data_IF_857600352258
#
_entry.id   IF_857600352258
#
_cell.length_a   1.000
_cell.length_b   1.000
_cell.length_c   1.000
_cell.angle_alpha   90.00
_cell.angle_beta   90.00
_cell.angle_gamma   90.00
#
_symmetry.space_group_name_H-M   'P 1'
#
loop_
_entity.id
_entity.type
_entity.pdbx_description
1 polymer ?
#
# COMPACT_ATOMS: atom_id res chain seq x y z
N UNK A 1 26.80 -50.38 33.58
CA UNK A 1 26.48 -52.01 33.11
C UNK A 1 25.05 -51.73 33.08
N UNK A 2 24.56 -52.63 31.92
CA UNK A 2 23.05 -53.58 31.71
C UNK A 2 22.58 -52.20 30.77
N UNK A 3 22.17 -52.21 29.78
CA UNK A 3 21.46 -52.08 28.53
C UNK A 3 20.39 -52.22 28.82
N UNK A 4 19.11 -51.16 27.96
CA UNK A 4 17.82 -51.47 27.29
C UNK A 4 17.64 -51.59 25.98
N UNK A 5 16.84 -52.23 25.54
CA UNK A 5 17.28 -52.67 23.77
C UNK A 5 15.62 -52.94 23.37
N UNK A 6 15.25 -52.72 22.67
CA UNK A 6 14.44 -53.20 21.63
C UNK A 6 12.88 -52.03 21.43
N UNK A 7 12.59 -51.38 19.89
CA UNK A 7 12.21 -51.97 19.11
C UNK A 7 11.68 -51.38 17.62
N UNK A 8 11.50 -50.35 17.18
CA UNK A 8 10.89 -50.12 16.26
C UNK A 8 11.50 -49.96 14.66
N UNK A 9 10.71 -51.09 13.92
CA UNK A 9 10.62 -50.99 12.33
C UNK A 9 10.07 -49.90 11.39
N UNK A 10 11.68 -49.65 11.02
CA UNK A 10 10.73 -48.55 9.16
C UNK A 10 11.84 -48.69 8.18
N UNK A 11 11.42 -49.53 7.06
CA UNK A 11 12.42 -49.95 6.21
C UNK A 11 12.34 -48.99 5.23
N UNK A 12 13.48 -49.21 4.32
CA UNK A 12 13.61 -49.16 3.37
C UNK A 12 12.96 -49.14 1.61
N UNK A 13 12.80 -48.86 0.93
CA UNK A 13 13.99 -49.24 -0.65
C UNK A 13 13.76 -48.46 -1.36
N UNK A 14 14.60 -48.55 -2.32
CA UNK A 14 15.28 -47.96 -3.14
C UNK A 14 14.49 -47.48 -5.04
N UNK A 15 14.97 -46.35 -5.40
CA UNK A 15 15.53 -46.23 -6.45
C UNK A 15 13.72 -46.59 -8.19
N UNK A 16 13.54 -45.56 -8.82
CA UNK A 16 14.43 -45.56 -9.76
C UNK A 16 14.10 -44.11 -10.84
N UNK A 17 15.28 -43.85 -11.59
CA UNK A 17 15.30 -43.22 -12.75
C UNK A 17 14.83 -43.67 -14.08
N UNK A 18 13.76 -43.44 -15.15
CA UNK A 18 13.93 -43.65 -16.67
C UNK A 18 13.23 -42.54 -17.28
N UNK A 19 14.12 -42.15 -17.96
CA UNK A 19 13.59 -40.93 -19.13
C UNK A 19 13.00 -41.76 -20.13
N UNK A 20 12.37 -40.82 -20.67
CA UNK A 20 11.89 -40.98 -22.35
C UNK A 20 11.17 -40.21 -23.13
N UNK A 21 11.34 -39.58 -24.15
CA UNK A 21 11.21 -38.87 -25.01
C UNK A 21 9.84 -38.93 -25.66
N UNK A 22 8.97 -37.89 -26.45
CA UNK A 22 8.27 -37.70 -27.29
C UNK A 22 7.36 -36.41 -27.62
N UNK A 23 7.35 -35.81 -28.37
CA UNK A 23 7.65 -34.50 -29.43
C UNK A 23 7.56 -34.76 -30.48
N UNK A 24 6.46 -34.41 -31.76
CA UNK A 24 5.58 -33.29 -31.34
C UNK A 24 4.27 -33.25 -31.96
N UNK A 25 3.52 -32.27 -31.97
CA UNK A 25 2.61 -31.92 -32.88
C UNK A 25 1.65 -30.48 -32.40
N UNK A 26 1.75 -29.87 -33.60
CA UNK A 26 1.36 -28.21 -33.37
C UNK A 26 -0.35 -28.14 -33.18
N UNK A 27 -0.35 -27.00 -32.49
CA UNK A 27 -1.81 -26.32 -32.33
C UNK A 27 -1.64 -24.74 -31.69
N UNK A 28 -0.99 -24.33 -32.63
CA UNK A 28 -1.06 -22.71 -32.51
C UNK A 28 -2.49 -21.55 -31.95
N UNK A 29 -2.84 -21.54 -31.15
CA UNK A 29 -3.27 -20.94 -30.33
C UNK A 29 -2.98 -19.36 -30.00
N UNK A 30 -2.89 -18.79 -30.65
CA UNK A 30 -2.37 -16.96 -30.76
C UNK A 30 -3.18 -16.45 -29.68
N UNK A 31 -2.81 -15.57 -28.26
CA UNK A 31 -3.60 -14.79 -27.27
C UNK A 31 -4.00 -13.64 -28.40
N UNK A 32 -5.42 -13.20 -28.03
CA UNK A 32 -5.94 -12.08 -28.69
C UNK A 32 -5.09 -10.96 -27.97
N UNK A 33 -4.84 -10.27 -29.02
CA UNK A 33 -4.37 -8.45 -28.36
C UNK A 33 -6.14 -8.15 -28.58
N UNK A 34 -5.92 -7.69 -27.23
CA UNK A 34 -6.84 -6.41 -27.19
C UNK A 34 -6.78 -4.98 -27.54
N UNK A 35 -6.66 -4.99 -28.84
CA UNK A 35 -7.35 -3.85 -29.42
C UNK A 35 -8.54 -3.85 -29.94
N UNK A 36 -9.12 -2.82 -28.95
CA UNK A 36 -10.25 -2.23 -29.49
C UNK A 36 -10.17 -0.77 -29.30
N UNK A 37 -9.72 0.16 -30.63
CA UNK A 37 -9.81 1.38 -30.58
C UNK A 37 -11.45 1.67 -30.17
N UNK A 38 -11.90 2.40 -29.31
CA UNK A 38 -13.16 3.13 -29.22
C UNK A 38 -12.96 5.07 -28.60
N UNK A 39 -11.95 5.46 -29.99
CA UNK A 39 -12.45 6.97 -29.80
C UNK A 39 -13.87 7.29 -29.17
N UNK A 40 -13.43 7.72 -27.60
CA UNK A 40 -13.64 8.75 -27.30
C UNK A 40 -13.05 10.14 -27.41
N UNK A 41 -12.91 10.94 -28.60
CA UNK A 41 -13.08 12.38 -28.78
C UNK A 41 -13.78 12.94 -28.67
N UNK A 42 -13.79 14.11 -27.60
CA UNK A 42 -14.85 15.44 -27.46
C UNK A 42 -13.79 15.83 -26.10
N UNK A 43 -12.80 16.59 -26.24
CA UNK A 43 -12.32 18.04 -25.46
C UNK A 43 -12.99 18.40 -24.13
N UNK A 44 -11.99 18.27 -23.18
CA UNK A 44 -12.22 18.76 -21.67
C UNK A 44 -12.24 20.24 -22.11
N UNK A 45 -11.89 20.67 -23.25
CA UNK A 45 -12.04 22.47 -23.39
C UNK A 45 -12.71 23.39 -24.02
N UNK A 46 -12.99 24.39 -22.78
CA UNK A 46 -13.85 25.82 -23.18
C UNK A 46 -14.90 25.15 -22.20
N UNK A 47 -15.27 25.50 -20.92
CA UNK A 47 -16.03 26.98 -20.07
C UNK A 47 -15.22 27.15 -18.73
N UNK A 48 -13.48 27.59 -19.05
CA UNK A 48 -12.79 28.63 -18.29
C UNK A 48 -13.67 29.83 -18.74
N UNK A 49 -14.93 30.05 -18.54
CA UNK A 49 -15.58 31.68 -18.42
C UNK A 49 -15.69 32.33 -17.73
N UNK A 50 -15.03 33.26 -16.94
CA UNK A 50 -14.63 33.82 -16.07
C UNK A 50 -14.78 33.47 -14.57
N UNK A 51 -13.91 32.03 -14.33
CA UNK A 51 -13.64 31.95 -12.72
C UNK A 51 -12.99 32.98 -11.97
N UNK A 52 -13.91 33.82 -11.12
CA UNK A 52 -13.08 34.77 -10.18
C UNK A 52 -12.11 34.28 -9.78
N UNK A 53 -11.14 34.97 -9.30
CA UNK A 53 -9.81 34.61 -8.78
C UNK A 53 -10.02 34.16 -7.67
N UNK A 54 -10.83 32.98 -7.35
CA UNK A 54 -10.56 32.45 -5.95
C UNK A 54 -9.35 32.21 -5.44
N UNK A 55 -8.79 32.87 -4.32
CA UNK A 55 -7.64 32.72 -3.60
C UNK A 55 -7.13 31.05 -3.18
N UNK A 56 -8.38 30.30 -3.44
CA UNK A 56 -8.22 28.95 -3.31
C UNK A 56 -7.73 28.38 -4.62
N UNK A 57 -7.55 26.87 -4.46
CA UNK A 57 -7.09 26.13 -5.81
C UNK A 57 -8.17 25.33 -5.95
N UNK A 58 -8.48 24.78 -7.07
CA UNK A 58 -10.09 24.90 -7.52
C UNK A 58 -10.94 23.06 -7.47
N UNK A 59 -10.03 22.34 -6.76
CA UNK A 59 -10.39 21.22 -5.80
C UNK A 59 -9.67 21.49 -4.57
N UNK A 60 -10.64 20.65 -3.27
CA UNK A 60 -10.58 20.15 -2.27
C UNK A 60 -9.87 18.34 -2.35
N UNK A 61 -9.32 17.98 -2.12
CA UNK A 61 -8.61 16.61 -1.92
C UNK A 61 -8.75 16.06 -0.30
N UNK A 62 -9.60 15.61 -0.10
CA UNK A 62 -10.11 14.66 1.18
C UNK A 62 -9.37 13.23 1.25
N UNK A 63 -8.21 13.06 2.23
CA UNK A 63 -7.85 12.02 2.53
C UNK A 63 -7.60 11.16 3.89
N UNK A 64 -9.04 10.25 3.44
CA UNK A 64 -8.39 9.23 4.84
C UNK A 64 -7.27 8.78 5.58
N UNK A 65 -7.21 8.86 6.71
CA UNK A 65 -6.27 8.19 7.49
C UNK A 65 -5.95 6.31 7.06
N UNK A 66 -7.39 5.86 7.97
CA UNK A 66 -7.09 5.00 8.37
C UNK A 66 -7.20 3.63 7.20
N UNK A 67 -6.25 2.85 6.91
CA UNK A 67 -6.17 1.61 5.94
C UNK A 67 -5.92 2.72 4.41
N UNK A 68 -5.59 3.74 4.05
CA UNK A 68 -5.26 4.52 3.05
C UNK A 68 -4.19 5.07 2.90
N UNK A 69 -3.54 5.96 4.20
CA UNK A 69 -2.34 6.27 4.39
C UNK A 69 -1.72 5.48 5.36
N UNK A 70 -2.23 5.12 6.04
CA UNK A 70 -1.67 4.60 7.39
C UNK A 70 -2.17 2.95 7.51
N UNK A 71 -1.24 1.74 7.65
CA UNK A 71 -2.09 0.56 7.93
C UNK A 71 -2.15 0.03 8.92
N UNK A 72 -3.34 0.58 9.53
CA UNK A 72 -4.09 0.18 10.62
C UNK A 72 -4.71 -1.09 10.50
N UNK A 73 -5.69 -1.83 9.79
CA UNK A 73 -5.82 -2.90 9.97
C UNK A 73 -4.60 -3.89 9.62
N UNK A 74 -3.26 -3.73 9.39
CA UNK A 74 -2.71 -4.54 8.89
C UNK A 74 -1.93 -4.48 10.41
N UNK A 75 -1.52 -3.21 10.93
CA UNK A 75 -0.65 -3.58 12.27
C UNK A 75 -1.59 -4.36 13.06
N UNK A 76 -2.95 -3.80 13.20
CA UNK A 76 -4.42 -4.98 14.18
C UNK A 76 -4.03 -6.09 13.73
N UNK A 77 -3.68 -6.86 12.64
CA UNK A 77 -3.23 -8.18 12.35
C UNK A 77 -2.59 -8.51 13.13
N UNK A 78 -1.47 -8.00 13.46
CA UNK A 78 -0.12 -8.18 13.73
C UNK A 78 -0.23 -8.42 15.34
N UNK A 79 -1.16 -7.55 16.33
CA UNK A 79 -1.57 -7.44 17.37
C UNK A 79 -0.27 -6.21 17.84
N UNK A 80 -0.30 -5.07 16.90
CA UNK A 80 0.75 -3.98 16.90
C UNK A 80 0.32 -3.00 17.32
N UNK A 81 0.17 -2.12 18.21
CA UNK A 81 -0.35 -0.94 18.78
C UNK A 81 0.66 0.06 18.90
N UNK A 82 1.84 -0.16 19.14
CA UNK A 82 2.66 0.69 19.68
C UNK A 82 4.24 0.41 18.64
N UNK A 83 4.85 1.48 18.34
CA UNK A 83 6.17 1.43 17.17
C UNK A 83 6.91 0.44 17.68
N UNK A 84 7.28 0.94 19.35
CA UNK A 84 8.01 -0.49 20.27
C UNK A 84 7.82 -1.87 19.61
N UNK A 85 6.85 -2.38 19.03
CA UNK A 85 6.62 -3.39 18.81
C UNK A 85 6.80 -3.97 17.71
N UNK A 86 6.97 -3.21 16.70
CA UNK A 86 7.95 -3.41 15.31
C UNK A 86 9.20 -4.41 15.35
N UNK A 87 9.22 -5.28 14.39
CA UNK A 87 10.51 -5.72 14.51
C UNK A 87 11.32 -4.76 13.30
N UNK A 88 12.72 -4.41 13.32
CA UNK A 88 13.73 -3.84 12.59
C UNK A 88 13.11 -3.89 11.03
N UNK A 89 12.97 -4.57 9.81
CA UNK A 89 12.46 -4.89 9.11
C UNK A 89 10.94 -3.99 8.47
N UNK A 90 10.10 -4.44 9.47
CA UNK A 90 8.61 -3.89 8.91
C UNK A 90 8.56 -2.25 9.72
N UNK A 91 9.66 -1.97 10.68
CA UNK A 91 9.89 -0.08 10.73
C UNK A 91 10.56 0.09 9.44
N UNK A 92 11.26 -0.37 9.01
CA UNK A 92 11.80 0.03 7.33
C UNK A 92 11.09 0.42 6.64
N UNK A 93 9.91 -1.00 6.43
CA UNK A 93 9.07 -0.53 5.31
C UNK A 93 8.30 0.34 5.91
N UNK A 94 8.40 0.79 7.24
CA UNK A 94 7.00 1.75 7.68
C UNK A 94 7.21 3.55 7.36
N UNK A 95 9.08 3.37 7.46
CA UNK A 95 9.67 4.53 7.10
C UNK A 95 9.76 4.69 5.54
N UNK A 96 9.77 4.23 4.57
CA UNK A 96 9.35 4.12 3.79
C UNK A 96 7.86 4.15 3.07
N UNK A 97 7.15 3.75 3.69
CA UNK A 97 5.79 3.76 3.40
C UNK A 97 5.40 5.72 3.89
N UNK A 98 6.42 6.17 4.86
CA UNK A 98 5.99 7.42 5.16
C UNK A 98 6.45 8.04 4.31
N UNK A 99 7.68 8.17 3.31
CA UNK A 99 8.41 8.82 2.43
C UNK A 99 7.53 8.90 1.44
N UNK A 100 6.84 7.45 0.87
CA UNK A 100 5.81 7.28 -0.40
C UNK A 100 4.85 8.42 -0.12
N UNK A 101 4.01 8.50 1.38
CA UNK A 101 3.06 8.85 1.46
C UNK A 101 3.02 10.59 1.25
N UNK A 102 4.11 11.52 1.62
CA UNK A 102 4.52 12.55 1.77
C UNK A 102 4.43 12.72 0.57
N UNK A 103 5.34 12.37 -0.75
CA UNK A 103 5.36 12.47 -2.43
C UNK A 103 4.16 12.10 -2.95
N UNK A 104 3.17 11.64 -2.25
CA UNK A 104 1.81 11.26 -2.72
C UNK A 104 0.98 12.25 -2.31
N UNK A 105 1.04 13.18 -1.40
CA UNK A 105 0.46 14.39 -0.94
C UNK A 105 1.03 15.47 -1.46
N UNK A 106 2.46 15.62 -1.45
CA UNK A 106 3.06 16.54 -2.22
C UNK A 106 2.56 16.94 -3.66
N UNK A 107 2.48 15.99 -4.65
CA UNK A 107 1.82 15.97 -5.77
C UNK A 107 0.39 16.21 -5.64
N UNK A 108 -0.70 15.40 -5.50
CA UNK A 108 -1.57 15.99 -4.85
C UNK A 108 -1.91 17.18 -4.81
N UNK A 109 -0.92 17.98 -3.61
CA UNK A 109 -1.12 19.32 -3.31
C UNK A 109 -0.59 20.44 -4.54
N UNK A 110 -0.45 20.22 -5.42
CA UNK A 110 -0.24 20.97 -6.66
C UNK A 110 -1.72 21.33 -7.62
N UNK A 111 -2.57 20.23 -7.21
CA UNK A 111 -3.80 20.41 -7.79
C UNK A 111 -4.99 21.16 -7.05
N UNK A 112 -4.79 20.78 -5.64
CA UNK A 112 -5.90 21.39 -4.66
C UNK A 112 -5.26 21.64 -3.31
N UNK A 113 -6.24 22.07 -2.14
CA UNK A 113 -6.59 22.44 -0.99
C UNK A 113 -6.11 20.75 -0.62
N UNK A 114 -5.25 20.24 0.37
CA UNK A 114 -5.21 18.98 0.93
C UNK A 114 -5.66 19.06 2.14
N UNK A 115 -7.21 17.65 2.75
CA UNK A 115 -7.70 17.81 4.33
C UNK A 115 -7.41 16.29 4.55
N UNK A 116 -7.16 16.40 5.40
CA UNK A 116 -6.78 14.31 5.68
C UNK A 116 -7.91 14.74 7.27
N UNK A 117 -8.11 13.27 6.69
CA UNK A 117 -9.43 12.91 7.82
C UNK A 117 -9.55 11.58 8.22
N UNK A 118 -9.98 11.59 9.69
CA UNK A 118 -9.97 9.75 9.94
C UNK A 118 -11.61 9.57 10.37
N UNK A 119 -12.16 8.76 10.44
CA UNK A 119 -13.49 8.28 11.76
C UNK A 119 -12.71 8.22 12.93
N UNK A 120 -11.51 7.93 13.52
CA UNK A 120 -11.05 7.88 14.63
C UNK A 120 -11.07 9.11 15.37
N UNK A 121 -10.92 9.08 16.83
CA UNK A 121 -10.73 10.22 17.83
C UNK A 121 -9.52 11.52 17.12
N UNK A 122 -9.42 12.32 17.47
CA UNK A 122 -8.28 13.69 17.17
C UNK A 122 -7.25 12.96 17.65
N UNK A 123 -7.50 12.49 19.37
CA UNK A 123 -6.08 11.59 20.05
C UNK A 123 -5.68 10.69 19.28
N UNK A 124 -6.61 9.86 18.74
CA UNK A 124 -5.98 8.56 18.23
C UNK A 124 -5.14 9.26 16.56
N UNK A 125 -5.89 10.09 16.14
CA UNK A 125 -5.14 11.04 14.71
C UNK A 125 -4.08 11.34 14.70
N UNK A 126 -3.84 12.05 16.02
CA UNK A 126 -2.58 12.83 16.16
C UNK A 126 -1.39 11.71 16.70
N UNK A 127 -1.76 11.06 17.63
CA UNK A 127 -1.15 10.20 18.00
C UNK A 127 -0.23 9.03 17.17
N UNK A 128 -1.56 8.30 16.29
CA UNK A 128 -0.56 7.31 15.44
C UNK A 128 0.43 8.21 14.63
N UNK A 129 0.10 8.91 13.84
CA UNK A 129 0.53 9.98 13.19
C UNK A 129 2.35 10.29 13.57
N UNK A 130 2.33 10.26 15.11
CA UNK A 130 3.35 11.25 15.70
C UNK A 130 4.47 9.70 16.19
N UNK A 131 3.90 8.57 16.51
CA UNK A 131 4.48 8.09 16.88
C UNK A 131 4.68 6.93 15.77
N UNK A 132 3.79 6.69 14.45
CA UNK A 132 4.04 5.95 13.57
C UNK A 132 4.95 6.63 12.18
N UNK A 133 4.80 7.85 11.88
CA UNK A 133 4.80 8.80 10.81
C UNK A 133 5.30 10.10 11.25
N UNK A 134 6.20 10.23 12.22
CA UNK A 134 6.73 11.17 12.63
C UNK A 134 7.38 12.59 11.51
N UNK A 135 8.12 11.99 10.46
CA UNK A 135 7.72 12.96 9.08
C UNK A 135 6.93 13.62 8.50
N UNK A 136 5.68 12.87 8.42
CA UNK A 136 4.78 13.36 7.70
C UNK A 136 3.69 14.07 8.42
N UNK A 137 4.31 14.11 9.49
CA UNK A 137 3.29 14.79 11.17
C UNK A 137 3.71 16.05 10.63
N UNK A 138 5.46 16.22 10.93
CA UNK A 138 5.67 17.29 10.50
C UNK A 138 5.62 18.17 8.98
N UNK A 139 5.30 17.59 8.19
CA UNK A 139 5.13 17.81 6.59
C UNK A 139 3.81 18.52 6.77
N UNK A 140 2.97 17.89 7.58
CA UNK A 140 1.37 18.05 7.57
C UNK A 140 1.70 19.51 8.08
N UNK A 141 2.09 19.95 8.98
CA UNK A 141 2.29 20.66 10.16
C UNK A 141 2.66 22.28 9.45
N UNK A 142 4.31 21.89 8.84
CA UNK A 142 4.63 22.80 8.09
C UNK A 142 3.95 23.82 6.59
N UNK A 143 3.22 22.50 6.00
CA UNK A 143 2.25 22.73 4.95
C UNK A 143 0.74 23.40 5.70
N UNK A 144 0.26 23.67 7.15
CA UNK A 144 -0.79 24.43 7.63
C UNK A 144 -2.01 22.88 6.94
N UNK A 145 -1.84 21.38 6.72
CA UNK A 145 -2.54 20.32 6.28
C UNK A 145 -3.55 20.42 7.11
N UNK A 146 -4.68 20.65 6.86
CA UNK A 146 -6.22 20.24 8.02
C UNK A 146 -6.06 19.18 8.57
N UNK A 147 -6.43 18.60 9.87
CA UNK A 147 -6.59 17.53 10.41
C UNK A 147 -8.13 17.48 10.26
N UNK A 148 -8.55 16.45 10.40
CA UNK A 148 -10.35 16.11 10.63
C UNK A 148 -10.56 14.74 11.23
N UNK A 149 -11.25 14.62 12.13
CA UNK A 149 -12.01 13.30 12.95
C UNK A 149 -12.68 13.21 13.23
#
# INVERSE_FOLDING_TARGET
>A
MTTNTGGEDAAEPKKQELNGAGEPTDGQAASPACSNDSSRSTSITAAVGDALPTDHPPYLLIWDWDDTIFPRSGLRRLQIDRLSQLHEQLLAELRRLEQRAIRVLEVASRFGSLVVVSNATRHWLDTSLGEFMPVLQGWLRERGVRRIS
#
